data_IF_331162609060
#
_entry.id   IF_331162609060
#
_cell.length_a   1.000
_cell.length_b   1.000
_cell.length_c   1.000
_cell.angle_alpha   90.00
_cell.angle_beta   90.00
_cell.angle_gamma   90.00
#
_symmetry.space_group_name_H-M   'P 1'
#
loop_
_entity.id
_entity.type
_entity.pdbx_description
1 polymer ?
#
# COMPACT_ATOMS: atom_id res chain seq x y z
N UNK A 1 -36.39 6.84 -7.06
CA UNK A 1 -34.98 7.54 -7.05
C UNK A 1 -34.90 7.34 -6.00
N UNK A 2 -34.97 5.69 -5.26
CA UNK A 2 -34.27 4.92 -4.27
C UNK A 2 -32.67 4.39 -4.99
N UNK A 3 -33.08 3.58 -5.91
CA UNK A 3 -31.88 3.19 -6.48
C UNK A 3 -30.77 4.48 -6.87
N UNK A 4 -31.37 5.55 -7.13
CA UNK A 4 -29.98 6.22 -7.93
C UNK A 4 -29.26 7.11 -6.44
N UNK A 5 -29.87 7.43 -5.51
CA UNK A 5 -29.57 7.81 -4.40
C UNK A 5 -28.22 6.60 -4.03
N UNK A 6 -28.72 5.20 -4.07
CA UNK A 6 -28.11 4.22 -3.25
C UNK A 6 -27.00 3.80 -4.35
N UNK A 7 -26.72 4.00 -5.44
CA UNK A 7 -25.75 3.98 -6.72
C UNK A 7 -24.96 5.27 -5.97
N UNK A 8 -25.28 6.59 -5.99
CA UNK A 8 -24.43 7.34 -5.47
C UNK A 8 -23.28 7.50 -4.27
N UNK A 9 -24.32 6.69 -3.30
CA UNK A 9 -23.75 6.69 -2.29
C UNK A 9 -22.41 5.74 -2.48
N UNK A 10 -22.60 4.28 -3.04
CA UNK A 10 -21.69 3.54 -3.27
C UNK A 10 -20.80 3.71 -4.05
N UNK A 11 -20.85 4.06 -5.12
CA UNK A 11 -19.66 5.40 -5.66
C UNK A 11 -18.82 6.47 -4.98
N UNK A 12 -19.42 7.32 -4.10
CA UNK A 12 -18.54 7.54 -3.27
C UNK A 12 -18.05 7.02 -2.04
N UNK A 13 -18.19 5.73 -1.39
CA UNK A 13 -17.35 4.91 -0.44
C UNK A 13 -16.16 4.14 -1.58
N UNK A 14 -16.41 3.74 -2.63
CA UNK A 14 -15.59 3.16 -3.39
C UNK A 14 -14.61 4.46 -3.81
N UNK A 15 -14.71 5.76 -4.18
CA UNK A 15 -13.82 6.89 -4.16
C UNK A 15 -12.90 7.36 -2.94
N UNK A 16 -13.55 7.19 -1.63
CA UNK A 16 -13.26 7.33 -0.72
C UNK A 16 -12.39 5.97 0.10
N UNK A 17 -12.51 4.97 -0.51
CA UNK A 17 -11.83 3.75 -0.23
C UNK A 17 -10.52 3.85 -1.42
N UNK A 18 -10.59 4.06 -2.22
CA UNK A 18 -9.72 4.33 -3.36
C UNK A 18 -8.58 5.59 -2.98
N UNK A 19 -9.07 6.02 -2.52
CA UNK A 19 -8.45 7.87 -1.75
C UNK A 19 -7.71 7.14 -0.96
N UNK A 20 -7.82 6.74 0.19
CA UNK A 20 -7.24 5.82 1.06
C UNK A 20 -6.08 4.91 1.30
N UNK A 21 -6.52 3.94 -0.01
CA UNK A 21 -5.66 3.39 -0.82
C UNK A 21 -4.45 3.48 -0.81
N UNK A 22 -4.47 4.71 -1.66
CA UNK A 22 -3.71 5.82 -2.45
C UNK A 22 -2.92 6.44 -1.51
N UNK A 23 -3.33 7.00 -0.67
CA UNK A 23 -1.76 7.58 0.28
C UNK A 23 -1.43 6.52 1.55
N UNK A 24 -2.16 5.51 1.64
CA UNK A 24 -1.72 4.36 2.22
C UNK A 24 -0.57 3.67 1.69
N UNK A 25 -0.43 3.81 0.18
CA UNK A 25 1.00 3.13 -0.15
C UNK A 25 1.53 4.08 -0.47
N UNK A 26 1.24 5.67 -0.88
CA UNK A 26 2.41 6.53 -0.87
C UNK A 26 2.97 6.81 0.08
N UNK A 27 2.78 6.22 1.16
CA UNK A 27 3.06 6.60 2.87
C UNK A 27 4.40 5.40 2.72
N UNK A 28 3.98 4.32 2.37
CA UNK A 28 4.71 2.60 2.26
C UNK A 28 6.08 3.29 1.52
N UNK A 29 5.55 3.90 0.10
CA UNK A 29 6.57 3.98 -0.52
C UNK A 29 7.90 4.86 -0.35
N UNK A 30 7.10 6.20 0.60
CA UNK A 30 7.77 7.17 0.79
C UNK A 30 9.19 6.81 2.23
N UNK A 31 8.57 5.80 3.16
CA UNK A 31 9.56 5.00 4.54
C UNK A 31 10.01 4.25 3.82
N UNK A 32 9.66 3.34 3.06
CA UNK A 32 11.08 2.12 1.91
C UNK A 32 11.59 3.25 1.32
N UNK A 33 11.34 4.48 0.66
CA UNK A 33 12.71 5.04 -0.17
C UNK A 33 13.56 5.69 0.98
N UNK A 34 13.30 5.94 2.41
CA UNK A 34 14.01 6.57 3.23
C UNK A 34 15.13 5.56 3.66
N UNK A 35 14.51 4.53 3.93
CA UNK A 35 15.11 3.55 4.48
C UNK A 35 15.86 2.50 3.73
N UNK A 36 15.80 2.18 2.53
CA UNK A 36 16.13 1.67 1.74
C UNK A 36 16.72 1.76 0.10
N UNK A 37 16.13 3.57 0.15
CA UNK A 37 16.71 4.01 -1.02
C UNK A 37 15.63 3.79 -2.44
N UNK A 38 15.46 4.63 -3.59
CA UNK A 38 13.97 5.18 -4.14
C UNK A 38 14.39 4.15 -5.01
N UNK A 39 15.10 2.77 -5.32
CA UNK A 39 15.18 2.36 -6.26
C UNK A 39 14.00 0.98 -5.60
N UNK A 40 14.34 0.88 -4.46
CA UNK A 40 13.74 -0.30 -3.76
C UNK A 40 12.53 0.07 -3.43
N UNK A 41 11.52 1.65 -3.30
CA UNK A 41 10.56 1.73 -3.35
C UNK A 41 9.84 1.96 -4.49
N UNK A 42 10.46 2.13 -5.51
CA UNK A 42 10.24 2.07 -7.34
C UNK A 42 9.69 0.44 -7.72
N UNK A 43 10.85 -0.33 -7.31
CA UNK A 43 10.63 -2.26 -7.44
C UNK A 43 9.68 -2.71 -6.83
N UNK A 44 8.67 -1.85 -6.05
CA UNK A 44 7.82 -2.18 -4.97
C UNK A 44 6.54 -1.63 -5.24
N UNK A 45 6.56 -0.37 -6.15
CA UNK A 45 5.50 0.26 -6.44
C UNK A 45 4.17 0.08 -6.33
N UNK A 46 4.26 -1.09 -7.28
CA UNK A 46 2.80 -1.80 -8.13
C UNK A 46 2.65 -3.15 -6.82
N UNK A 47 3.55 -3.36 -6.14
CA UNK A 47 2.86 -4.57 -4.88
C UNK A 47 2.29 -3.87 -4.07
N UNK A 48 2.45 -3.01 -3.56
CA UNK A 48 2.85 -2.00 -2.55
C UNK A 48 0.92 -1.73 -2.53
N UNK A 49 0.58 -1.12 -4.15
CA UNK A 49 -0.72 -0.79 -4.15
C UNK A 49 -1.70 -1.76 -4.20
N UNK A 50 -1.19 -2.81 -4.38
CA UNK A 50 -2.23 -4.42 -4.22
C UNK A 50 -2.28 -4.77 -3.10
N UNK A 51 -1.08 -4.50 -1.77
CA UNK A 51 -1.29 -4.63 -0.51
C UNK A 51 -1.95 -3.46 -0.04
N UNK A 52 -2.73 -2.63 -0.29
CA UNK A 52 -3.62 -1.82 0.31
C UNK A 52 -4.86 -2.22 1.03
N UNK A 53 -4.49 -2.39 2.69
CA UNK A 53 -5.43 -2.67 3.50
C UNK A 53 -4.53 -2.69 4.40
N UNK A 54 -5.72 -3.33 6.10
CA UNK A 54 -5.02 -2.78 7.64
C UNK A 54 -3.73 -4.07 7.55
N UNK A 55 -4.09 -5.39 7.12
CA UNK A 55 -2.76 -6.42 7.15
C UNK A 55 -1.83 -5.98 6.11
N UNK A 56 -1.95 -5.78 5.09
CA UNK A 56 -1.31 -5.53 4.14
C UNK A 56 -0.26 -4.64 4.71
N UNK A 57 -0.59 -3.31 5.37
CA UNK A 57 0.56 -2.36 6.01
C UNK A 57 0.95 -2.78 6.94
N UNK A 58 0.34 -3.44 7.84
CA UNK A 58 0.82 -4.23 8.96
C UNK A 58 1.89 -5.11 8.42
N UNK A 59 1.88 -5.99 7.38
CA UNK A 59 3.28 -6.94 7.26
C UNK A 59 3.93 -6.35 6.81
N UNK A 60 3.44 -5.06 5.61
CA UNK A 60 5.16 -4.54 5.20
C UNK A 60 5.44 -3.60 5.99
N UNK A 61 5.23 -3.37 7.19
CA UNK A 61 5.44 -2.13 8.07
C UNK A 61 6.48 -3.62 9.32
N UNK A 62 6.53 -4.40 9.65
CA UNK A 62 6.75 -5.20 10.23
C UNK A 62 8.50 -5.88 9.41
N UNK A 63 7.88 -6.36 8.22
CA UNK A 63 8.95 -6.31 7.29
C UNK A 63 10.05 -5.39 6.90
N UNK A 64 9.68 -3.71 7.28
CA UNK A 64 10.36 -2.39 7.19
C UNK A 64 11.28 -2.01 7.75
N UNK A 65 10.58 -3.03 9.14
CA UNK A 65 11.26 -3.05 10.69
C UNK A 65 12.50 -4.11 10.79
N UNK A 66 12.26 -5.27 10.31
CA UNK A 66 12.90 -6.31 10.53
C UNK A 66 14.41 -6.67 9.74
N UNK A 67 13.85 -6.38 8.40
CA UNK A 67 14.74 -6.64 7.23
C UNK A 67 16.24 -5.36 7.25
N UNK A 68 17.20 -5.74 7.33
CA UNK A 68 18.43 -5.07 7.10
C UNK A 68 18.72 -4.22 5.95
N UNK A 69 18.12 -5.11 4.98
CA UNK A 69 18.52 -4.66 3.82
C UNK A 69 17.37 -4.70 2.45
N UNK A 70 17.42 -3.90 1.19
CA UNK A 70 16.66 -3.55 0.17
C UNK A 70 16.31 -4.77 -0.02
N UNK A 71 16.93 -5.62 -0.74
CA UNK A 71 17.19 -6.38 -1.18
C UNK A 71 15.77 -8.05 -0.40
N UNK A 72 16.70 -7.84 1.14
CA UNK A 72 16.02 -8.65 1.88
C UNK A 72 14.56 -8.22 1.74
N UNK A 73 14.81 -6.98 1.98
CA UNK A 73 12.78 -6.03 2.39
C UNK A 73 11.71 -6.66 0.64
N UNK A 74 12.43 -6.67 -0.27
CA UNK A 74 11.99 -7.22 -1.55
C UNK A 74 11.82 -8.80 -1.55
N UNK A 75 12.64 -9.45 -1.40
CA UNK A 75 12.33 -10.95 -0.98
C UNK A 75 11.34 -10.94 -0.37
N UNK A 76 10.76 -10.95 0.74
CA UNK A 76 9.97 -11.23 1.93
C UNK A 76 8.37 -10.12 1.39
N UNK A 77 8.70 -9.08 0.94
CA UNK A 77 7.39 -8.46 0.03
C UNK A 77 7.11 -9.43 -0.82
N UNK A 78 7.58 -9.59 -1.69
CA UNK A 78 7.35 -11.03 -2.61
C UNK A 78 6.65 -11.76 -2.41
N UNK A 79 6.78 -12.73 -1.26
CA UNK A 79 6.82 -13.89 -0.68
C UNK A 79 5.20 -14.14 0.04
N UNK A 80 5.62 -13.19 0.34
CA UNK A 80 3.96 -12.75 0.96
C UNK A 80 3.20 -12.52 -0.29
#
# INVERSE_FOLDING_TARGET
MAEVVDRFRQGMDELVRRGARQGEAGLLRRQIAHRFGEDTAERLASQLDRLCGPEGIAEVTDALFECGTGEEFIERVRMG
#
